data_IF_040462503456
#
_entry.id   IF_040462503456
#
_cell.length_a   1.000
_cell.length_b   1.000
_cell.length_c   1.000
_cell.angle_alpha   90.00
_cell.angle_beta   90.00
_cell.angle_gamma   90.00
#
_symmetry.space_group_name_H-M   'P 1'
#
loop_
_entity.id
_entity.type
_entity.pdbx_description
1 polymer ?
#
# COMPACT_ATOMS: atom_id res chain seq x y z
N UNK A 1 -34.32 -69.27 -10.26
CA UNK A 1 -32.85 -68.67 -9.90
C UNK A 1 -33.39 -67.07 -9.82
N UNK A 2 -34.07 -66.54 -8.77
CA UNK A 2 -33.91 -65.11 -8.40
C UNK A 2 -32.80 -64.29 -7.68
N UNK A 3 -32.55 -63.15 -8.15
CA UNK A 3 -31.26 -62.99 -7.48
C UNK A 3 -32.09 -61.30 -6.65
N UNK A 4 -31.97 -61.51 -5.65
CA UNK A 4 -32.08 -60.03 -5.31
C UNK A 4 -31.15 -59.16 -5.07
N UNK A 5 -31.12 -57.99 -5.35
CA UNK A 5 -30.38 -57.01 -4.98
C UNK A 5 -30.91 -56.09 -4.17
N UNK A 6 -29.28 -56.32 -3.02
CA UNK A 6 -29.51 -55.08 -1.84
C UNK A 6 -29.04 -54.11 -2.32
N UNK A 7 -29.87 -53.03 -2.22
CA UNK A 7 -29.59 -51.47 -1.80
C UNK A 7 -29.24 -51.17 -0.92
N UNK A 8 -27.69 -51.24 -0.48
CA UNK A 8 -26.90 -50.11 0.46
C UNK A 8 -27.24 -48.61 0.57
N UNK A 9 -28.27 -47.90 1.42
CA UNK A 9 -28.72 -46.51 1.66
C UNK A 9 -27.34 -46.40 2.43
N UNK A 10 -26.30 -45.63 1.97
CA UNK A 10 -25.47 -44.59 2.37
C UNK A 10 -25.64 -43.43 3.34
N UNK A 11 -25.72 -43.84 4.57
CA UNK A 11 -25.48 -42.78 5.50
C UNK A 11 -24.85 -41.36 5.21
N UNK A 12 -25.31 -40.28 4.18
CA UNK A 12 -24.42 -39.06 4.16
C UNK A 12 -24.29 -38.38 5.78
N UNK A 13 -23.25 -38.51 6.55
CA UNK A 13 -22.94 -38.16 7.73
C UNK A 13 -22.80 -36.62 7.47
N UNK A 14 -23.87 -35.34 7.52
CA UNK A 14 -23.74 -33.99 7.46
C UNK A 14 -22.59 -33.57 8.60
N UNK A 15 -21.70 -33.48 8.23
CA UNK A 15 -20.48 -32.65 8.95
C UNK A 15 -21.32 -31.30 9.18
N UNK A 16 -21.86 -31.39 10.83
CA UNK A 16 -22.05 -29.91 11.35
C UNK A 16 -20.64 -29.00 10.96
N UNK A 17 -20.53 -28.55 10.54
CA UNK A 17 -19.53 -27.31 10.89
C UNK A 17 -19.90 -27.24 12.33
N UNK A 18 -18.98 -27.36 13.38
CA UNK A 18 -19.19 -26.39 14.48
C UNK A 18 -18.43 -25.07 14.45
N UNK A 19 -19.67 -23.96 14.71
CA UNK A 19 -19.25 -22.77 14.62
C UNK A 19 -18.11 -22.66 15.83
N UNK A 20 -17.11 -21.61 14.87
CA UNK A 20 -16.06 -21.21 15.94
C UNK A 20 -16.58 -20.18 17.14
N UNK A 21 -16.33 -21.18 18.01
CA UNK A 21 -16.38 -20.64 19.37
C UNK A 21 -15.47 -19.86 20.21
N UNK A 22 -14.09 -19.48 19.58
CA UNK A 22 -12.72 -19.05 19.97
C UNK A 22 -13.14 -18.09 20.81
N UNK A 23 -13.08 -17.71 21.82
CA UNK A 23 -13.54 -15.98 21.79
C UNK A 23 -12.41 -14.71 21.01
N UNK A 24 -12.79 -13.80 20.80
CA UNK A 24 -12.41 -12.31 20.16
C UNK A 24 -11.41 -12.22 20.77
N UNK A 25 -10.18 -12.34 20.41
CA UNK A 25 -8.79 -11.65 20.77
C UNK A 25 -8.80 -10.31 20.66
N UNK A 26 -9.97 -9.38 20.02
CA UNK A 26 -9.38 -8.19 20.15
C UNK A 26 -10.68 -7.86 19.26
N UNK A 27 -11.21 -6.22 19.37
CA UNK A 27 -12.18 -5.64 18.38
C UNK A 27 -11.55 -4.35 17.35
N UNK A 28 -11.84 -4.53 16.22
CA UNK A 28 -11.20 -4.23 15.27
C UNK A 28 -12.26 -3.06 14.47
N UNK A 29 -11.14 -2.15 14.35
CA UNK A 29 -11.98 -0.81 13.59
C UNK A 29 -10.92 0.05 12.38
N UNK A 30 -11.66 0.73 11.65
CA UNK A 30 -10.75 0.98 10.57
C UNK A 30 -11.36 2.45 10.54
N UNK A 31 -9.94 3.34 9.71
CA UNK A 31 -10.75 4.58 9.02
C UNK A 31 -9.82 4.82 7.97
N UNK A 32 -9.96 5.46 7.13
CA UNK A 32 -9.43 5.83 5.71
C UNK A 32 -9.51 7.56 6.11
N UNK A 33 -8.29 7.97 5.60
CA UNK A 33 -8.69 10.23 5.46
C UNK A 33 -9.18 10.38 4.66
N UNK A 34 -9.88 9.38 3.73
CA UNK A 34 -10.57 9.86 2.45
C UNK A 34 -11.65 8.98 2.13
N UNK A 35 -12.74 9.31 2.23
CA UNK A 35 -14.10 8.49 1.97
C UNK A 35 -14.10 8.20 0.29
N UNK A 36 -13.56 9.24 -0.05
CA UNK A 36 -13.73 8.90 -1.84
C UNK A 36 -12.30 8.89 -2.34
N UNK A 37 -11.66 8.31 -3.38
CA UNK A 37 -10.46 8.31 -3.21
C UNK A 37 -9.76 7.75 -5.15
N UNK A 38 -9.02 8.33 -5.88
CA UNK A 38 -8.72 8.37 -7.35
C UNK A 38 -8.26 7.01 -7.09
N UNK A 39 -7.89 5.40 -8.56
CA UNK A 39 -7.18 4.66 -8.49
C UNK A 39 -6.04 5.51 -8.73
N UNK A 40 -4.73 4.86 -8.44
CA UNK A 40 -3.67 5.33 -8.24
C UNK A 40 -3.59 6.58 -7.22
N UNK A 41 -4.36 7.31 -6.76
CA UNK A 41 -4.05 8.13 -5.46
C UNK A 41 -3.22 7.55 -4.30
N UNK A 42 -2.45 8.45 -3.50
CA UNK A 42 -2.41 8.35 -2.33
C UNK A 42 -3.86 7.93 -1.05
N UNK A 43 -3.59 7.10 -0.25
CA UNK A 43 -4.75 7.56 1.01
C UNK A 43 -3.79 6.71 2.39
N UNK A 44 -4.33 7.50 3.64
CA UNK A 44 -4.00 6.97 4.76
C UNK A 44 -5.19 6.00 5.34
N UNK A 45 -4.90 4.78 6.03
CA UNK A 45 -5.53 3.89 6.40
C UNK A 45 -5.07 3.90 7.95
N UNK A 46 -5.62 4.22 8.35
CA UNK A 46 -5.50 3.94 10.10
C UNK A 46 -6.53 2.63 10.24
N UNK A 47 -5.59 1.46 11.11
CA UNK A 47 -6.10 0.42 11.53
C UNK A 47 -5.85 0.49 13.09
N UNK A 48 -7.11 0.16 13.97
CA UNK A 48 -6.90 0.28 15.85
C UNK A 48 -7.85 -1.26 16.10
N UNK A 49 -6.94 -1.79 16.81
CA UNK A 49 -7.49 -3.08 17.55
C UNK A 49 -7.28 -2.83 19.41
N UNK A 50 -8.77 -2.74 19.58
CA UNK A 50 -8.67 -3.17 20.96
C UNK A 50 -8.29 -4.47 21.60
N UNK A 51 -7.39 -4.86 22.26
CA UNK A 51 -6.91 -5.96 22.90
C UNK A 51 -8.07 -6.69 23.89
N UNK A 52 -8.65 -7.81 23.67
CA UNK A 52 -9.75 -8.18 24.80
C UNK A 52 -9.05 -8.29 26.13
N UNK A 53 -9.55 -7.76 27.18
CA UNK A 53 -8.74 -8.21 28.73
C UNK A 53 -8.45 -9.56 28.71
N UNK A 54 -8.70 -10.93 28.36
CA UNK A 54 -8.51 -12.04 28.50
C UNK A 54 -7.83 -12.78 27.29
N UNK A 55 -6.94 -12.13 26.27
CA UNK A 55 -6.88 -12.29 25.11
C UNK A 55 -5.17 -13.12 25.55
N UNK A 56 -5.04 -14.15 25.09
CA UNK A 56 -3.54 -14.96 24.92
C UNK A 56 -3.07 -15.22 22.83
N UNK A 57 -2.67 -13.74 23.05
CA UNK A 57 -1.90 -14.06 21.21
C UNK A 57 -0.61 -14.43 21.65
N UNK A 58 -0.15 -15.79 20.87
CA UNK A 58 0.62 -16.43 21.32
C UNK A 58 1.62 -16.70 19.52
N UNK A 59 2.52 -15.24 19.40
CA UNK A 59 4.02 -14.98 18.33
C UNK A 59 3.13 -14.32 17.39
N UNK A 60 3.48 -13.93 16.63
CA UNK A 60 3.36 -13.02 15.11
C UNK A 60 2.43 -13.03 14.41
N UNK A 61 1.60 -12.15 14.38
CA UNK A 61 0.49 -12.50 13.68
C UNK A 61 0.21 -11.37 12.54
N UNK A 62 0.47 -11.52 11.42
CA UNK A 62 0.09 -10.54 10.12
C UNK A 62 -1.48 -9.86 9.90
N UNK A 63 -1.44 -8.45 9.50
CA UNK A 63 -2.75 -8.26 9.03
C UNK A 63 -2.84 -8.53 7.54
N UNK A 64 -4.07 -9.32 7.27
CA UNK A 64 -4.51 -9.33 6.33
C UNK A 64 -5.38 -7.73 6.15
N UNK A 65 -5.64 -7.39 4.94
CA UNK A 65 -6.59 -6.17 4.41
C UNK A 65 -7.12 -6.70 2.98
N UNK A 66 -8.13 -7.31 2.99
CA UNK A 66 -8.73 -7.57 1.45
C UNK A 66 -9.69 -6.22 0.91
N UNK A 67 -9.94 -5.85 -0.11
CA UNK A 67 -10.82 -5.17 -0.54
C UNK A 67 -11.65 -5.37 -1.45
N UNK A 68 -13.06 -5.49 -1.34
CA UNK A 68 -14.00 -6.55 -2.42
C UNK A 68 -15.08 -5.43 -2.70
N UNK A 69 -15.86 -5.75 -3.89
CA UNK A 69 -16.13 -4.91 -4.45
C UNK A 69 -18.17 -5.33 -3.55
N UNK A 70 -19.22 -4.47 -4.10
CA UNK A 70 -20.12 -4.42 -3.39
C UNK A 70 -20.95 -6.06 -3.63
N UNK A 71 -20.68 -6.75 -4.34
CA UNK A 71 -20.98 -8.47 -4.59
C UNK A 71 -20.47 -9.21 -3.91
N UNK A 72 -18.78 -8.86 -3.03
CA UNK A 72 -18.00 -9.50 -2.38
C UNK A 72 -16.90 -10.19 -2.90
N UNK A 73 -16.64 -9.86 -4.86
CA UNK A 73 -15.59 -10.20 -4.80
C UNK A 73 -14.11 -9.41 -4.72
N UNK A 74 -13.42 -10.26 -4.67
CA UNK A 74 -11.65 -9.20 -4.27
C UNK A 74 -11.46 -8.67 -5.75
N UNK A 75 -10.62 -7.80 -5.44
CA UNK A 75 -11.12 -6.20 -6.17
C UNK A 75 -9.60 -6.07 -6.54
N UNK A 76 -8.28 -6.74 -6.32
CA UNK A 76 -7.25 -6.91 -6.71
C UNK A 76 -6.11 -5.90 -5.74
N UNK A 77 -7.01 -5.47 -4.57
CA UNK A 77 -6.43 -4.79 -3.60
C UNK A 77 -5.91 -5.47 -1.97
N UNK A 78 -4.77 -5.63 -2.21
CA UNK A 78 -4.47 -6.39 -0.80
C UNK A 78 -3.78 -5.39 0.14
N UNK A 79 -3.52 -5.23 1.47
CA UNK A 79 -2.14 -4.64 2.16
C UNK A 79 -2.13 -5.13 3.20
N UNK A 80 -1.59 -6.36 3.01
CA UNK A 80 -1.30 -7.04 4.06
C UNK A 80 0.17 -6.98 4.66
N UNK A 81 0.11 -6.59 6.19
CA UNK A 81 1.12 -6.52 6.70
C UNK A 81 1.45 -6.66 8.23
N UNK A 82 2.98 -6.57 8.31
CA UNK A 82 3.51 -6.46 9.56
C UNK A 82 2.62 -5.63 10.72
N UNK A 83 1.71 -5.40 11.80
CA UNK A 83 1.52 -4.27 12.90
C UNK A 83 2.39 -4.27 13.54
N UNK A 84 2.51 -3.06 13.76
CA UNK A 84 3.56 -2.03 14.71
C UNK A 84 2.92 -1.68 16.36
N UNK A 85 3.17 -2.22 17.11
CA UNK A 85 3.92 -2.98 16.99
C UNK A 85 3.43 -4.63 17.12
N UNK A 86 4.38 -5.45 17.22
CA UNK A 86 3.90 -6.43 16.30
C UNK A 86 2.98 -7.28 17.41
N UNK A 87 2.19 -8.55 16.90
CA UNK A 87 1.12 -9.14 17.55
C UNK A 87 1.74 -9.86 18.97
N UNK A 88 2.91 -10.43 19.15
CA UNK A 88 2.97 -10.83 20.14
C UNK A 88 2.96 -9.76 21.41
N UNK A 89 3.63 -8.74 21.23
CA UNK A 89 4.12 -7.61 22.13
C UNK A 89 2.66 -6.93 22.71
N UNK A 90 1.17 -7.19 22.31
CA UNK A 90 -0.01 -6.58 22.44
C UNK A 90 0.06 -7.24 24.14
N UNK A 91 -0.91 -6.86 24.60
CA UNK A 91 -0.92 -6.84 26.19
C UNK A 91 -2.76 -6.95 26.13
N UNK A 92 -3.27 -7.72 27.26
CA UNK A 92 -5.04 -7.57 27.14
C UNK A 92 -5.23 -6.22 27.88
N UNK A 93 -6.37 -5.78 27.44
CA UNK A 93 -6.81 -4.69 27.51
C UNK A 93 -6.14 -3.27 26.81
N UNK A 94 -4.94 -3.31 26.23
CA UNK A 94 -4.39 -2.50 25.35
C UNK A 94 -5.32 -2.36 23.95
N UNK A 95 -4.94 -0.85 23.46
CA UNK A 95 -5.15 -0.16 22.30
C UNK A 95 -4.15 -0.18 21.59
N UNK A 96 -4.03 -0.94 20.50
CA UNK A 96 -3.44 -0.26 19.47
C UNK A 96 -3.85 0.16 18.10
N UNK A 97 -3.16 1.26 17.86
CA UNK A 97 -3.17 2.37 16.95
C UNK A 97 -2.11 2.59 15.82
N UNK A 98 -2.15 2.32 14.44
CA UNK A 98 -1.30 2.89 13.75
C UNK A 98 -1.83 2.81 12.06
N UNK A 99 -1.35 4.13 11.42
CA UNK A 99 -1.63 4.31 10.02
C UNK A 99 -0.66 4.13 8.92
N UNK A 100 -1.44 3.75 8.30
CA UNK A 100 -0.54 3.18 6.41
C UNK A 100 -0.40 4.06 5.31
N UNK A 101 0.28 4.45 4.95
CA UNK A 101 0.15 5.04 3.70
C UNK A 101 0.14 4.21 2.30
N UNK A 102 -0.83 4.27 2.04
CA UNK A 102 -0.67 3.20 0.65
C UNK A 102 -1.17 3.76 -1.02
N UNK A 103 -0.96 3.40 -1.84
CA UNK A 103 -1.41 3.93 -3.28
C UNK A 103 -2.21 2.87 -3.31
N UNK A 104 -3.94 3.64 -3.82
CA UNK A 104 -5.18 2.60 -4.19
C UNK A 104 -4.66 1.86 -5.60
N UNK A 105 -4.67 0.61 -5.63
CA UNK A 105 -3.96 0.24 -7.19
C UNK A 105 -4.97 0.21 -8.47
N UNK A 106 -4.47 1.03 -9.30
CA UNK A 106 -5.15 0.76 -10.53
C UNK A 106 -5.90 -0.19 -11.08
N UNK A 107 -7.05 -1.02 -10.94
CA UNK A 107 -8.27 -1.90 -11.00
C UNK A 107 -9.23 -1.63 -12.02
N UNK A 108 -10.05 -2.39 -12.50
CA UNK A 108 -11.19 -2.04 -13.42
C UNK A 108 -12.47 -1.97 -12.53
N UNK A 109 -12.09 -1.90 -11.12
CA UNK A 109 -13.69 -1.22 -10.42
C UNK A 109 -13.47 -0.36 -9.92
N UNK A 110 -14.46 0.55 -9.74
CA UNK A 110 -15.28 1.68 -9.62
C UNK A 110 -15.81 1.47 -8.64
N UNK A 111 -16.23 2.34 -7.71
CA UNK A 111 -17.39 2.47 -7.11
C UNK A 111 -17.63 1.92 -5.74
N UNK A 112 -18.27 1.33 -4.66
CA UNK A 112 -18.02 1.37 -3.28
C UNK A 112 -17.08 -0.18 -2.82
N UNK A 113 -16.24 0.16 -2.11
CA UNK A 113 -15.51 -1.08 -1.59
C UNK A 113 -15.53 -1.27 -0.39
N UNK A 114 -15.84 -2.36 -0.01
CA UNK A 114 -15.57 -2.92 1.55
C UNK A 114 -14.21 -3.22 1.66
N UNK A 115 -14.11 -2.55 2.74
CA UNK A 115 -12.83 -3.07 3.62
C UNK A 115 -12.69 -4.29 4.48
N UNK A 116 -12.22 -5.80 4.45
CA UNK A 116 -12.14 -6.40 5.69
C UNK A 116 -10.64 -6.81 5.75
N UNK A 117 -10.64 -7.15 7.41
CA UNK A 117 -9.51 -6.95 8.50
C UNK A 117 -9.39 -8.59 8.72
N UNK A 118 -8.64 -8.81 9.10
CA UNK A 118 -8.16 -9.96 9.97
C UNK A 118 -6.57 -10.09 10.22
N UNK A 119 -6.60 -11.11 11.32
CA UNK A 119 -5.12 -11.64 12.10
C UNK A 119 -5.02 -12.97 11.64
N UNK A 120 -3.84 -13.17 10.83
CA UNK A 120 -3.27 -14.21 10.10
C UNK A 120 -1.70 -14.77 10.39
N UNK A 121 -1.28 -16.01 10.68
CA UNK A 121 0.23 -16.74 10.60
C UNK A 121 -0.17 -18.25 10.08
N UNK A 122 0.69 -18.39 8.58
CA UNK A 122 0.24 -19.37 7.88
C UNK A 122 -1.54 -19.28 7.77
N UNK A 123 -2.11 -20.73 8.48
CA UNK A 123 -3.50 -21.19 7.86
C UNK A 123 -4.25 -20.66 8.80
N UNK A 124 -3.67 -20.53 10.15
CA UNK A 124 -4.34 -19.95 11.60
C UNK A 124 -4.67 -18.38 11.43
N UNK A 125 -5.97 -18.22 11.72
CA UNK A 125 -7.00 -16.97 11.67
C UNK A 125 -7.01 -16.66 13.19
N UNK A 126 -7.28 -15.67 13.83
CA UNK A 126 -7.44 -15.06 15.20
C UNK A 126 -9.09 -14.95 15.14
N UNK A 127 -9.62 -15.22 16.04
CA UNK A 127 -11.10 -14.51 16.16
C UNK A 127 -10.54 -13.26 16.43
N UNK A 128 -11.33 -12.08 15.76
CA UNK A 128 -11.71 -10.44 16.18
C UNK A 128 -13.42 -10.49 16.63
N UNK A 129 -13.10 -8.76 16.90
CA UNK A 129 -14.68 -8.44 16.72
C UNK A 129 -14.77 -7.42 15.77
N UNK A 130 -15.68 -7.25 14.87
CA UNK A 130 -15.90 -6.58 14.07
C UNK A 130 -16.51 -4.91 14.97
N UNK A 131 -16.52 -4.17 14.31
CA UNK A 131 -16.93 -2.77 14.58
C UNK A 131 -18.48 -2.52 15.26
N UNK A 132 -18.82 -3.12 14.66
CA UNK A 132 -20.26 -3.15 14.81
C UNK A 132 -20.99 -4.17 15.99
N UNK A 133 -19.94 -5.36 16.97
CA UNK A 133 -19.85 -6.01 17.61
C UNK A 133 -20.16 -7.39 16.88
N UNK A 134 -20.03 -7.65 15.87
CA UNK A 134 -20.78 -8.30 14.85
C UNK A 134 -19.42 -9.43 14.66
N UNK A 135 -19.60 -10.85 15.08
CA UNK A 135 -18.14 -11.93 14.06
C UNK A 135 -18.70 -12.16 12.38
N UNK A 136 -19.59 -11.58 12.35
CA UNK A 136 -20.46 -12.07 10.73
C UNK A 136 -18.94 -11.71 9.54
N UNK A 137 -18.27 -12.62 8.62
CA UNK A 137 -17.68 -12.12 8.04
C UNK A 137 -18.37 -13.14 6.43
N UNK A 138 -17.87 -12.67 5.22
CA UNK A 138 -18.39 -13.62 4.40
C UNK A 138 -17.62 -14.71 3.79
N UNK A 139 -15.87 -14.63 4.84
CA UNK A 139 -15.17 -15.05 4.87
C UNK A 139 -14.42 -15.56 6.14
N UNK A 140 -14.52 -16.89 6.62
CA UNK A 140 -13.87 -17.03 7.82
C UNK A 140 -12.87 -16.31 8.73
N UNK A 141 -13.01 -15.45 9.27
CA UNK A 141 -12.25 -14.49 9.73
C UNK A 141 -11.43 -13.57 9.75
N UNK A 142 -12.61 -12.81 8.73
CA UNK A 142 -12.62 -11.93 7.95
C UNK A 142 -13.61 -10.59 8.28
N UNK A 143 -13.27 -9.73 8.58
CA UNK A 143 -14.26 -8.74 9.08
C UNK A 143 -14.45 -7.39 8.31
N UNK A 144 -15.57 -7.24 8.13
CA UNK A 144 -16.33 -5.97 7.05
C UNK A 144 -15.93 -4.88 8.38
N UNK A 145 -14.72 -3.70 8.02
CA UNK A 145 -14.80 -2.52 9.22
C UNK A 145 -14.61 -1.30 8.13
N UNK A 146 -15.30 -1.31 7.12
CA UNK A 146 -15.15 0.07 6.47
C UNK A 146 -15.64 0.23 5.06
N UNK A 147 -15.74 0.97 4.43
CA UNK A 147 -16.04 1.11 2.70
C UNK A 147 -15.04 2.41 2.29
N UNK A 148 -14.75 2.23 1.25
CA UNK A 148 -14.04 3.53 0.41
C UNK A 148 -14.72 3.29 -1.39
N UNK A 149 -15.40 4.95 -1.63
CA UNK A 149 -15.61 4.89 -2.71
C UNK A 149 -13.98 5.31 -3.57
N UNK A 150 -14.21 4.17 -4.78
CA UNK A 150 -12.76 4.32 -5.48
C UNK A 150 -13.94 4.90 -7.21
N UNK A 151 -12.56 6.12 -7.20
CA UNK A 151 -13.09 6.87 -8.42
C UNK A 151 -12.05 6.32 -9.75
N UNK A 152 -12.76 6.85 -10.71
CA UNK A 152 -11.81 6.47 -12.07
C UNK A 152 -10.45 7.17 -11.84
N UNK A 153 -9.31 6.89 -12.43
CA UNK A 153 -8.04 7.56 -12.64
C UNK A 153 -7.87 9.35 -13.19
N UNK A 154 -9.42 8.76 -14.05
CA UNK A 154 -9.04 10.71 -14.33
C UNK A 154 -9.62 11.63 -13.68
N UNK A 155 -10.13 11.40 -12.33
CA UNK A 155 -10.56 11.88 -11.10
C UNK A 155 -8.93 12.78 -10.61
N UNK A 156 -7.69 12.27 -10.86
CA UNK A 156 -6.18 12.72 -10.40
C UNK A 156 -5.47 13.79 -11.95
N UNK A 157 -5.08 14.47 -11.15
CA UNK A 157 -3.78 15.00 -11.78
C UNK A 157 -3.19 13.98 -12.44
N UNK A 158 -3.03 14.30 -14.17
CA UNK A 158 -2.24 13.52 -14.83
C UNK A 158 -1.11 13.74 -14.80
N UNK A 159 -0.01 12.96 -14.42
CA UNK A 159 1.32 13.39 -14.23
C UNK A 159 2.33 12.87 -15.72
N UNK A 160 2.57 13.58 -16.05
CA UNK A 160 3.89 13.11 -17.21
C UNK A 160 5.37 13.12 -16.89
N UNK A 161 5.82 12.13 -17.17
CA UNK A 161 7.25 11.85 -17.16
C UNK A 161 7.97 12.10 -18.28
N UNK A 162 8.83 13.76 -18.12
CA UNK A 162 8.68 14.63 -19.69
C UNK A 162 9.80 13.71 -19.83
N UNK A 163 11.40 13.99 -18.97
CA UNK A 163 12.84 14.00 -19.49
C UNK A 163 13.35 13.50 -18.10
N UNK A 164 14.70 12.53 -18.25
CA UNK A 164 15.65 12.26 -17.00
C UNK A 164 14.46 11.03 -17.05
N UNK A 165 14.22 10.01 -17.20
CA UNK A 165 13.36 8.84 -16.88
C UNK A 165 13.81 7.82 -17.78
N UNK A 166 14.18 6.62 -17.20
CA UNK A 166 14.57 5.45 -17.97
C UNK A 166 13.13 4.41 -18.02
N UNK A 167 13.24 2.96 -18.88
CA UNK A 167 12.00 2.42 -19.11
C UNK A 167 11.19 1.95 -17.75
N UNK A 168 10.17 1.69 -17.08
CA UNK A 168 9.86 1.23 -16.10
C UNK A 168 10.04 -0.16 -16.41
N UNK A 169 10.60 -0.74 -15.05
CA UNK A 169 10.92 -2.36 -14.72
C UNK A 169 9.74 -3.08 -13.81
N UNK A 170 10.09 -3.74 -13.58
CA UNK A 170 9.29 -4.87 -13.10
C UNK A 170 9.98 -6.17 -12.12
N UNK A 171 9.35 -6.15 -10.81
CA UNK A 171 9.81 -7.03 -9.87
C UNK A 171 9.89 -8.59 -10.08
N UNK A 172 11.08 -9.23 -10.55
CA UNK A 172 11.24 -10.28 -10.79
C UNK A 172 9.84 -11.45 -10.06
N UNK A 173 10.34 -11.19 -8.62
CA UNK A 173 9.21 -12.19 -7.88
C UNK A 173 7.78 -11.64 -7.43
N UNK A 174 7.39 -10.34 -7.80
CA UNK A 174 6.34 -9.55 -7.57
C UNK A 174 6.45 -8.65 -9.10
N UNK A 175 5.34 -9.48 -10.21
CA UNK A 175 5.33 -8.45 -11.27
C UNK A 175 4.55 -7.36 -10.59
N UNK A 176 3.74 -7.11 -9.73
CA UNK A 176 2.70 -5.81 -9.07
C UNK A 176 3.78 -4.74 -8.39
N UNK A 177 5.03 -4.93 -8.47
CA UNK A 177 5.50 -4.13 -7.88
C UNK A 177 6.89 -3.38 -9.29
N UNK A 178 6.05 -2.09 -9.83
CA UNK A 178 7.05 -1.27 -10.54
C UNK A 178 7.64 0.08 -9.97
N UNK A 179 8.70 0.22 -11.16
CA UNK A 179 9.70 1.11 -10.71
C UNK A 179 10.29 1.66 -12.02
N UNK A 180 10.74 3.17 -11.62
CA UNK A 180 11.77 3.71 -12.69
C UNK A 180 12.76 4.44 -12.18
N UNK A 181 13.41 4.23 -12.51
CA UNK A 181 14.82 4.76 -12.61
C UNK A 181 14.82 6.42 -12.81
N UNK A 182 15.74 7.29 -12.18
CA UNK A 182 15.78 8.96 -12.61
C UNK A 182 17.18 8.47 -13.49
N UNK A 183 17.34 9.72 -13.67
CA UNK A 183 19.01 10.33 -14.73
C UNK A 183 19.08 10.91 -13.31
N UNK A 184 20.37 11.67 -13.58
CA UNK A 184 20.83 13.12 -12.67
C UNK A 184 19.85 14.05 -12.31
N UNK A 185 19.24 14.28 -13.33
CA UNK A 185 18.22 15.18 -13.55
C UNK A 185 16.39 14.32 -13.72
N UNK A 186 15.47 14.37 -13.23
CA UNK A 186 13.99 13.79 -13.92
C UNK A 186 13.28 14.61 -14.19
N UNK A 187 12.45 15.13 -14.72
CA UNK A 187 11.40 15.94 -14.63
C UNK A 187 9.98 15.96 -14.90
N UNK A 188 8.96 15.88 -14.17
CA UNK A 188 7.80 15.73 -14.30
C UNK A 188 6.70 16.52 -14.57
N UNK A 189 5.67 16.60 -15.21
CA UNK A 189 5.00 17.87 -15.84
C UNK A 189 3.25 17.25 -15.25
N UNK A 190 2.42 18.17 -14.99
CA UNK A 190 1.38 17.87 -14.97
C UNK A 190 0.49 19.50 -14.98
N UNK A 191 -0.81 19.60 -15.30
CA UNK A 191 -1.71 20.37 -15.59
C UNK A 191 -1.83 21.64 -14.35
N UNK A 192 -1.21 22.60 -14.18
CA UNK A 192 -1.26 23.62 -13.05
C UNK A 192 -2.60 23.61 -12.31
N UNK A 193 -3.26 23.05 -11.09
CA UNK A 193 -4.52 23.15 -10.62
C UNK A 193 -4.34 24.72 -9.98
N UNK A 194 -3.17 25.69 -10.16
CA UNK A 194 -3.22 26.90 -9.60
C UNK A 194 -3.79 27.20 -8.07
N UNK A 195 -3.29 26.36 -7.65
CA UNK A 195 -3.32 26.02 -5.84
C UNK A 195 -2.48 25.42 -5.46
N UNK A 196 -2.30 25.28 -4.06
CA UNK A 196 -1.34 24.07 -3.50
C UNK A 196 -1.39 22.83 -3.29
N UNK A 197 -0.02 22.40 -3.73
CA UNK A 197 -0.58 20.49 -4.14
C UNK A 197 0.32 20.25 -2.72
N UNK A 198 0.16 18.52 -2.71
CA UNK A 198 1.26 17.89 -1.94
C UNK A 198 1.36 17.20 -2.95
N UNK A 199 3.19 16.89 -3.53
CA UNK A 199 4.06 16.10 -4.03
C UNK A 199 4.31 14.77 -3.67
N UNK A 200 4.04 13.76 -3.62
CA UNK A 200 3.95 12.30 -3.34
C UNK A 200 4.92 11.60 -3.92
N UNK A 201 6.40 11.46 -3.69
CA UNK A 201 7.38 10.64 -4.19
C UNK A 201 7.66 9.54 -3.05
N UNK A 202 7.23 8.14 -3.82
CA UNK A 202 7.99 6.87 -2.85
C UNK A 202 9.17 6.36 -3.75
N UNK A 203 10.30 6.12 -3.18
CA UNK A 203 11.17 5.72 -3.32
C UNK A 203 12.24 4.89 -2.57
N UNK A 204 13.02 4.50 -3.16
CA UNK A 204 14.26 3.68 -1.91
C UNK A 204 15.78 4.57 -2.21
N UNK A 205 16.79 4.10 -1.55
CA UNK A 205 17.90 4.24 -1.25
C UNK A 205 18.75 3.66 -1.72
N UNK A 206 19.70 3.28 -2.57
CA UNK A 206 20.68 2.67 -3.13
C UNK A 206 21.96 2.81 -1.39
N UNK A 207 21.77 2.61 -0.89
CA UNK A 207 22.59 2.44 0.42
C UNK A 207 23.73 1.77 0.17
N UNK A 208 23.36 1.29 -0.58
CA UNK A 208 24.59 -0.42 -0.51
C UNK A 208 25.96 0.29 -1.78
N UNK A 209 25.63 1.00 -2.17
CA UNK A 209 26.05 1.63 -3.72
C UNK A 209 26.90 2.98 -3.45
N UNK A 210 26.18 4.09 -2.11
CA UNK A 210 26.40 5.13 -1.68
C UNK A 210 26.71 5.07 -0.03
N UNK A 211 27.39 4.18 0.42
CA UNK A 211 27.51 3.22 1.82
C UNK A 211 28.70 4.37 2.32
N UNK A 212 29.46 5.77 1.68
CA UNK A 212 29.90 6.85 2.42
C UNK A 212 29.20 7.92 2.92
N UNK A 213 28.35 8.52 2.09
CA UNK A 213 27.08 9.33 2.29
C UNK A 213 26.01 8.89 1.68
N UNK A 214 24.94 9.03 2.06
CA UNK A 214 23.40 9.39 1.72
C UNK A 214 23.59 10.10 0.49
N UNK A 215 22.97 9.72 -0.80
CA UNK A 215 22.48 10.67 -1.75
C UNK A 215 21.96 11.73 -1.81
N UNK A 216 21.79 12.76 -2.42
CA UNK A 216 20.83 13.73 -1.79
C UNK A 216 20.48 13.81 -3.01
N UNK A 217 18.83 14.58 -2.56
CA UNK A 217 18.01 14.52 -3.73
C UNK A 217 17.31 16.06 -3.36
N UNK A 218 16.95 16.63 -4.57
CA UNK A 218 16.59 18.18 -4.54
C UNK A 218 15.52 17.82 -5.70
N UNK A 219 14.09 18.56 -4.89
CA UNK A 219 13.04 18.84 -5.72
C UNK A 219 12.70 20.27 -6.12
N UNK A 220 12.99 20.82 -7.34
CA UNK A 220 12.67 22.02 -7.48
C UNK A 220 11.21 22.02 -8.28
N UNK A 221 10.49 23.25 -8.17
CA UNK A 221 9.67 23.68 -9.04
C UNK A 221 10.24 24.95 -9.67
N UNK A 222 10.26 24.59 -10.94
CA UNK A 222 11.32 26.41 -11.52
C UNK A 222 12.46 26.28 -11.29
N UNK A 223 12.92 27.37 -11.11
CA UNK A 223 14.51 27.55 -10.26
C UNK A 223 14.01 27.48 -9.12
N UNK A 224 12.40 27.55 -8.24
CA UNK A 224 12.95 27.62 -6.61
C UNK A 224 13.25 26.19 -5.92
N UNK A 225 13.94 26.09 -5.02
CA UNK A 225 14.09 24.94 -4.15
C UNK A 225 12.69 24.54 -3.47
N UNK A 226 12.27 23.25 -3.50
CA UNK A 226 10.64 23.19 -2.84
C UNK A 226 11.06 21.99 -1.76
N UNK A 227 11.88 21.31 -1.88
CA UNK A 227 12.38 20.12 -0.73
C UNK A 227 13.76 19.77 -1.16
N UNK A 228 14.72 19.27 -0.02
CA UNK A 228 15.77 18.69 -0.19
C UNK A 228 16.04 17.73 1.31
N UNK A 229 16.46 16.61 0.58
CA UNK A 229 16.96 15.31 1.85
C UNK A 229 17.44 14.66 1.58
N UNK A 230 18.22 13.88 2.55
CA UNK A 230 19.13 12.82 2.35
C UNK A 230 18.13 11.31 1.43
N UNK A 231 18.52 10.98 1.07
CA UNK A 231 18.06 8.87 0.32
C UNK A 231 19.07 8.41 1.29
N UNK A 232 18.64 8.08 2.24
CA UNK A 232 19.49 7.17 3.60
C UNK A 232 18.50 6.12 4.08
N UNK A 233 17.33 5.93 3.55
CA UNK A 233 16.75 4.20 4.06
C UNK A 233 16.95 3.17 3.11
N UNK A 234 17.14 2.27 3.95
CA UNK A 234 17.33 0.99 3.09
C UNK A 234 15.84 0.35 2.15
N UNK A 235 15.12 0.73 2.46
CA UNK A 235 13.28 0.18 1.44
C UNK A 235 12.65 1.79 1.46
N UNK A 236 11.61 1.25 1.05
CA UNK A 236 11.03 2.52 0.20
C UNK A 236 10.50 3.07 1.01
N UNK A 237 10.40 4.33 0.88
CA UNK A 237 10.22 5.21 2.07
C UNK A 237 9.28 6.53 1.06
N UNK A 238 8.00 7.15 1.82
CA UNK A 238 7.45 7.89 1.12
C UNK A 238 7.36 9.35 1.83
N UNK A 239 7.68 10.55 1.06
CA UNK A 239 7.64 12.08 1.24
C UNK A 239 6.29 12.33 0.59
N UNK A 240 6.11 13.57 1.72
CA UNK A 240 5.03 14.05 1.15
C UNK A 240 5.90 15.81 0.87
N UNK A 241 5.83 15.95 -0.19
CA UNK A 241 6.23 17.39 -0.34
C UNK A 241 4.77 18.93 -0.79
N UNK A 242 5.25 19.53 0.23
CA UNK A 242 3.89 20.36 0.08
C UNK A 242 4.57 21.87 -0.85
N UNK A 243 4.09 21.62 -1.70
CA UNK A 243 4.70 22.80 -3.24
C UNK A 243 3.55 24.00 -2.82
N UNK A 244 3.57 25.32 -3.12
CA UNK A 244 2.66 26.23 -2.98
C UNK A 244 2.22 26.63 -4.35
N UNK A 245 0.90 27.59 -4.39
CA UNK A 245 0.54 27.62 -5.86
C UNK A 245 1.74 28.84 -6.19
N UNK A 246 1.86 29.49 -5.38
CA UNK A 246 2.64 30.57 -5.79
C UNK A 246 4.39 29.79 -6.64
N UNK A 247 5.30 28.64 -6.05
CA UNK A 247 5.82 28.12 -6.68
C UNK A 247 5.33 27.38 -7.34
N UNK A 248 4.18 26.90 -8.07
CA UNK A 248 4.00 26.31 -9.16
C UNK A 248 3.57 27.35 -10.52
N UNK A 249 3.67 29.17 -10.15
CA UNK A 249 3.33 30.09 -10.91
C UNK A 249 2.06 29.62 -11.81
N UNK A 250 1.83 30.43 -13.00
CA UNK A 250 0.67 30.80 -13.29
C UNK A 250 0.77 30.23 -14.85
N UNK A 251 1.45 29.19 -15.27
CA UNK A 251 1.64 28.95 -16.90
C UNK A 251 0.41 27.43 -16.30
N UNK A 252 0.24 27.16 -17.49
CA UNK A 252 -0.90 26.55 -17.97
C UNK A 252 -0.55 24.73 -17.50
N UNK A 253 0.53 24.73 -17.64
CA UNK A 253 1.92 23.50 -17.33
C UNK A 253 2.89 23.59 -16.27
N UNK A 254 2.46 23.20 -14.97
CA UNK A 254 3.51 22.91 -14.07
C UNK A 254 4.72 21.95 -14.05
N UNK A 255 5.60 22.42 -13.80
CA UNK A 255 6.82 21.14 -14.05
C UNK A 255 7.68 21.33 -12.64
N UNK A 256 7.96 19.53 -12.03
CA UNK A 256 8.47 19.24 -11.04
C UNK A 256 9.67 18.91 -11.34
N UNK A 257 11.25 19.18 -10.65
CA UNK A 257 12.22 18.51 -10.99
C UNK A 257 12.67 17.91 -10.00
N UNK A 258 13.36 16.95 -10.20
CA UNK A 258 14.37 16.06 -9.26
C UNK A 258 15.67 16.45 -9.79
N UNK A 259 16.28 16.76 -8.69
CA UNK A 259 18.08 16.17 -8.88
C UNK A 259 18.67 15.64 -7.69
N UNK A 260 19.38 14.44 -7.99
CA UNK A 260 20.19 13.81 -7.25
C UNK A 260 21.73 14.30 -7.61
N UNK A 261 22.82 14.80 -6.23
CA UNK A 261 23.62 15.27 -6.40
C UNK A 261 24.77 13.83 -6.95
N UNK A 262 24.48 12.46 -7.10
CA UNK A 262 25.21 11.58 -7.89
C UNK A 262 24.10 10.45 -8.06
N UNK A 263 24.94 9.49 -9.26
CA UNK A 263 24.44 8.54 -9.56
C UNK A 263 25.48 7.26 -9.52
N UNK A 264 25.20 6.31 -10.26
CA UNK A 264 25.49 4.94 -10.20
C UNK A 264 25.93 4.40 -11.70
N UNK A 265 26.68 3.37 -12.24
CA UNK A 265 26.38 2.77 -13.23
C UNK A 265 26.37 1.54 -12.93
N UNK A 266 25.46 0.19 -12.71
CA UNK A 266 25.70 -0.90 -12.31
C UNK A 266 26.86 -1.89 -13.31
N UNK A 267 27.03 -1.19 -13.65
CA UNK A 267 28.33 -2.24 -14.60
C UNK A 267 29.23 -1.94 -14.14
N UNK A 268 29.71 -0.54 -13.37
CA UNK A 268 30.69 -0.43 -13.17
C UNK A 268 31.18 -0.62 -11.61
N UNK A 269 30.01 -1.24 -10.97
CA UNK A 269 29.56 -1.60 -9.46
C UNK A 269 30.59 -3.25 -9.54
N UNK A 270 31.22 -2.92 -7.94
CA UNK A 270 32.05 -4.59 -7.67
C UNK A 270 30.87 -5.37 -7.81
N UNK A 271 29.70 -5.59 -7.60
CA UNK A 271 28.84 -6.57 -8.21
C UNK A 271 28.93 -7.38 -9.23
N UNK A 272 28.86 -6.32 -10.07
CA UNK A 272 29.17 -5.98 -12.09
C UNK A 272 27.55 -6.59 -12.22
N UNK A 273 27.49 -6.25 -13.36
CA UNK A 273 26.61 -6.58 -14.32
C UNK A 273 26.44 -6.11 -15.34
N UNK A 274 25.40 -6.16 -16.41
CA UNK A 274 25.57 -5.78 -17.83
C UNK A 274 24.63 -4.60 -17.97
N UNK A 275 24.58 -3.98 -17.17
CA UNK A 275 23.55 -2.41 -17.12
C UNK A 275 24.46 -1.66 -17.51
N UNK A 276 24.75 -0.57 -18.49
CA UNK A 276 25.75 0.61 -18.51
C UNK A 276 24.83 2.05 -18.57
N UNK A 277 23.36 1.74 -17.94
CA UNK A 277 22.66 3.01 -17.69
C UNK A 277 23.49 3.96 -16.31
N UNK A 278 23.08 5.33 -16.53
CA UNK A 278 23.39 5.88 -15.56
C UNK A 278 22.44 6.01 -14.54
N UNK A 279 22.22 5.99 -13.35
CA UNK A 279 20.43 5.67 -12.18
C UNK A 279 21.35 6.60 -11.73
N UNK A 280 20.11 7.23 -10.90
CA UNK A 280 19.48 7.96 -10.15
C UNK A 280 19.33 7.60 -8.84
N UNK A 281 17.86 8.19 -8.73
CA UNK A 281 16.77 7.94 -7.54
C UNK A 281 15.91 6.36 -8.47
N UNK A 282 15.42 5.16 -7.61
CA UNK A 282 14.79 4.23 -8.07
C UNK A 282 13.53 4.87 -7.61
N UNK A 283 12.26 5.38 -8.14
CA UNK A 283 11.04 5.70 -7.74
C UNK A 283 10.18 4.44 -8.66
N UNK A 284 8.94 4.28 -6.97
CA UNK A 284 7.74 3.56 -7.10
C UNK A 284 6.93 3.91 -7.23
N UNK A 285 6.18 5.50 -6.53
CA UNK A 285 5.21 6.33 -7.21
C UNK A 285 5.68 7.55 -7.09
N UNK A 286 5.11 8.42 -8.11
CA UNK A 286 4.78 9.29 -7.94
C UNK A 286 3.62 9.93 -8.44
N UNK A 287 3.00 11.47 -7.53
CA UNK A 287 1.74 11.56 -7.39
C UNK A 287 1.25 13.14 -6.72
N UNK A 288 0.58 13.84 -7.35
CA UNK A 288 0.19 15.38 -7.49
C UNK A 288 -1.03 15.44 -7.07
N UNK A 289 -1.12 15.81 -5.72
CA UNK A 289 -2.76 15.88 -5.30
C UNK A 289 -3.01 17.57 -4.87
N UNK A 290 -4.22 17.68 -5.53
CA UNK A 290 -4.98 19.50 -5.26
C UNK A 290 -5.23 19.30 -3.82
N UNK A 291 -4.33 20.37 -3.04
CA UNK A 291 -5.27 20.67 -1.64
C UNK A 291 -6.95 21.72 -1.78
#
# INVERSE_FOLDING_TARGET
>A
MRFAIAAAFGLLAGGCSKGDNAPPVATVSFSASKARVPLGAPIDLTYKFNVAPNAAISGDYRVFVHVVDDNGNPIAWNDDHDPKPPTSQWKPGQTIEYTRTVFVPVTPYVGDATVEVGLYKGNDRLTLMGPDGSDKTATARAYKVGTIHLLPPSESIFLIKKSGWHPAEFGADNPGTEWQWSQKTAVLAFKNPRRDITFYLEFDARTDVFSDHPQQVTVYSGSQIVESFAADNGGAVLKRIPVTAAQLGDAEQAELRIEVDRTFVPSKQPAGGKDVRELGLRVYHAYVEAR
#
